data_IF_564095814758
#
_entry.id   IF_564095814758
#
_cell.length_a   1.000
_cell.length_b   1.000
_cell.length_c   1.000
_cell.angle_alpha   90.00
_cell.angle_beta   90.00
_cell.angle_gamma   90.00
#
_symmetry.space_group_name_H-M   'P 1'
#
loop_
_entity.id
_entity.type
_entity.pdbx_description
1 polymer ?
#
# COMPACT_ATOMS: atom_id res chain seq x y z
N UNK A 1 11.87 -2.95 5.85
CA UNK A 1 11.66 -3.25 3.91
C UNK A 1 12.18 -1.88 3.42
N UNK A 2 12.79 -2.06 2.28
CA UNK A 2 13.15 -1.11 1.05
C UNK A 2 12.38 -0.22 1.54
N UNK A 3 12.48 0.71 0.27
CA UNK A 3 11.72 2.19 -0.62
C UNK A 3 11.48 0.96 -1.69
N UNK A 4 12.21 0.30 -2.80
CA UNK A 4 11.54 -0.35 -3.74
C UNK A 4 10.21 -1.66 -3.64
N UNK A 5 10.73 -2.22 -1.62
CA UNK A 5 10.08 -2.94 -1.35
C UNK A 5 8.69 -2.38 -0.89
N UNK A 6 8.57 -1.22 -0.61
CA UNK A 6 6.83 -0.49 -0.30
C UNK A 6 6.40 0.14 -1.52
N UNK A 7 7.63 0.35 -2.38
CA UNK A 7 6.80 0.56 -4.12
C UNK A 7 5.83 -0.57 -4.67
N UNK A 8 6.73 -1.92 -4.30
CA UNK A 8 6.25 -2.90 -5.32
C UNK A 8 5.19 -3.21 -4.14
N UNK A 9 4.86 -3.27 -2.67
CA UNK A 9 4.01 -3.70 -2.12
C UNK A 9 2.81 -2.69 -2.09
N UNK A 10 2.84 -1.50 -2.54
CA UNK A 10 1.81 -0.23 -3.00
C UNK A 10 1.12 -0.68 -4.20
N UNK A 11 1.78 -1.20 -5.48
CA UNK A 11 0.90 -1.50 -6.63
C UNK A 11 0.04 -2.92 -6.25
N UNK A 12 1.20 -3.93 -5.57
CA UNK A 12 0.07 -4.91 -5.66
C UNK A 12 -1.17 -4.55 -4.28
N UNK A 13 -1.16 -4.16 -4.11
CA UNK A 13 -2.35 -3.70 -3.13
C UNK A 13 -3.01 -2.61 -4.38
N UNK A 14 -2.84 -1.93 -4.60
CA UNK A 14 -4.15 -1.04 -5.82
C UNK A 14 -4.06 -2.34 -6.79
N UNK A 15 -3.86 -2.88 -7.31
CA UNK A 15 -4.22 -3.89 -8.41
C UNK A 15 -5.41 -4.79 -7.58
N UNK A 16 -4.78 -5.54 -6.08
CA UNK A 16 -5.98 -6.29 -5.14
C UNK A 16 -6.69 -5.62 -5.60
N UNK A 17 -7.05 -4.20 -5.58
CA UNK A 17 -8.21 -3.55 -4.97
C UNK A 17 -9.32 -3.57 -6.11
N UNK A 18 -8.51 -3.39 -7.43
CA UNK A 18 -9.24 -2.93 -8.53
C UNK A 18 -10.10 -4.45 -8.60
N UNK A 19 -8.82 -5.42 -8.72
CA UNK A 19 -9.49 -6.76 -9.15
C UNK A 19 -10.59 -7.37 -8.32
N UNK A 20 -10.60 -7.10 -7.01
CA UNK A 20 -11.45 -7.06 -6.03
C UNK A 20 -12.57 -6.34 -4.88
N UNK A 21 -13.25 -5.63 -6.07
CA UNK A 21 -13.78 -4.42 -5.46
C UNK A 21 -15.15 -4.71 -4.93
N UNK A 22 -15.58 -5.69 -4.48
CA UNK A 22 -16.53 -6.22 -3.51
C UNK A 22 -15.93 -7.44 -2.33
N UNK A 23 -15.03 -7.87 -2.12
CA UNK A 23 -14.57 -8.70 -0.92
C UNK A 23 -14.14 -8.10 0.51
N UNK A 24 -14.70 -8.64 0.85
CA UNK A 24 -15.11 -8.56 2.50
C UNK A 24 -13.66 -7.74 2.71
N UNK A 25 -12.84 -8.24 2.80
CA UNK A 25 -11.19 -7.33 3.12
C UNK A 25 -11.15 -6.58 2.69
N UNK A 26 -11.62 -5.79 2.01
CA UNK A 26 -11.74 -4.23 1.13
C UNK A 26 -10.59 -3.32 1.65
N UNK A 27 -11.53 -3.28 3.31
CA UNK A 27 -11.26 -2.23 4.17
C UNK A 27 -9.80 -2.43 4.81
N UNK A 28 -9.48 -3.58 4.86
CA UNK A 28 -7.72 -4.48 5.30
C UNK A 28 -7.17 -3.90 4.86
N UNK A 29 -7.56 -4.20 3.21
CA UNK A 29 -6.10 -3.83 2.05
C UNK A 29 -6.01 -2.47 1.76
N UNK A 30 -7.34 -1.93 2.37
CA UNK A 30 -7.41 -0.17 2.05
C UNK A 30 -6.30 0.47 2.96
N UNK A 31 -6.78 0.20 4.31
CA UNK A 31 -5.71 0.40 5.41
C UNK A 31 -4.26 -0.43 5.19
N UNK A 32 -3.43 -1.28 4.83
CA UNK A 32 -2.84 -1.19 4.57
C UNK A 32 -1.93 -0.63 3.55
N UNK A 33 -3.09 -0.37 2.42
CA UNK A 33 -2.42 0.77 1.40
C UNK A 33 -2.20 1.81 2.04
N UNK A 34 -2.71 2.57 3.11
CA UNK A 34 -2.57 3.71 3.55
C UNK A 34 -1.53 3.64 4.71
N UNK A 35 -1.16 2.42 5.26
CA UNK A 35 0.15 2.04 6.14
C UNK A 35 1.39 2.38 5.08
N UNK A 36 1.84 1.53 4.26
CA UNK A 36 2.51 1.53 3.02
C UNK A 36 2.41 3.11 2.45
N UNK A 37 1.77 4.01 2.32
CA UNK A 37 1.99 5.31 2.00
C UNK A 37 2.62 6.56 3.10
N UNK A 38 2.15 5.87 3.75
CA UNK A 38 2.96 6.44 5.11
C UNK A 38 4.50 6.54 5.05
N UNK A 39 4.46 5.02 4.77
CA UNK A 39 5.74 4.30 5.05
C UNK A 39 6.96 5.35 4.13
N UNK A 40 6.13 5.10 2.87
CA UNK A 40 6.96 5.66 1.83
C UNK A 40 7.36 7.48 2.28
N UNK A 41 5.82 8.48 2.55
CA UNK A 41 5.95 9.87 2.76
C UNK A 41 7.37 9.81 4.16
N UNK A 42 7.37 9.48 5.20
CA UNK A 42 8.17 9.22 6.33
C UNK A 42 9.67 8.72 5.59
N UNK A 43 9.77 7.83 4.22
CA UNK A 43 10.99 7.86 4.20
C UNK A 43 11.65 9.12 2.72
N UNK A 44 10.78 9.55 2.35
CA UNK A 44 10.66 10.70 1.75
C UNK A 44 11.37 12.09 2.43
N UNK A 45 10.42 12.68 3.55
CA UNK A 45 11.08 13.40 4.54
C UNK A 45 12.05 13.24 5.70
N UNK A 46 12.52 11.73 5.40
CA UNK A 46 13.73 12.12 6.25
C UNK A 46 15.29 12.14 5.36
N UNK A 47 15.02 12.45 4.04
CA UNK A 47 16.20 12.93 3.33
C UNK A 47 16.34 14.30 2.99
#
# INVERSE_FOLDING_TARGET
MTTQQLKNKKAELEQWLIDNPTHPNQLEIQRDLRNIIDKLIEQKTKC
#
